data_IF_528610132777
#
_entry.id   IF_528610132777
#
_cell.length_a   1.000
_cell.length_b   1.000
_cell.length_c   1.000
_cell.angle_alpha   90.00
_cell.angle_beta   90.00
_cell.angle_gamma   90.00
#
_symmetry.space_group_name_H-M   'P 1'
#
loop_
_entity.id
_entity.type
_entity.pdbx_description
1 polymer ?
#
# COMPACT_ATOMS: atom_id res chain seq x y z
N UNK A 1 18.74 -16.13 20.27
CA UNK A 1 17.86 -16.59 19.69
C UNK A 1 18.13 -16.27 18.19
N UNK A 2 18.23 -16.91 16.91
CA UNK A 2 18.40 -15.92 15.90
C UNK A 2 17.05 -16.43 15.04
N UNK A 3 16.27 -15.33 14.99
CA UNK A 3 15.86 -15.38 14.23
C UNK A 3 15.89 -15.38 12.71
N UNK A 4 16.05 -16.46 11.95
CA UNK A 4 16.71 -16.17 10.27
C UNK A 4 15.80 -17.43 9.33
N UNK A 5 15.24 -18.40 9.87
CA UNK A 5 14.54 -19.09 9.37
C UNK A 5 13.57 -18.99 8.84
N UNK A 6 12.94 -19.42 8.01
CA UNK A 6 10.97 -19.66 7.87
C UNK A 6 10.04 -20.36 9.33
N UNK A 7 10.85 -21.19 9.30
CA UNK A 7 10.39 -22.24 10.41
C UNK A 7 10.15 -21.53 11.56
N UNK A 8 11.40 -21.20 12.14
CA UNK A 8 11.37 -20.47 13.42
C UNK A 8 10.73 -18.77 13.29
N UNK A 9 10.42 -18.35 12.04
CA UNK A 9 9.60 -16.91 11.79
C UNK A 9 7.86 -17.73 12.03
N UNK A 10 7.66 -18.77 11.54
CA UNK A 10 6.11 -19.38 11.24
C UNK A 10 5.80 -19.87 12.59
N UNK A 11 7.19 -20.85 13.36
CA UNK A 11 6.74 -21.23 14.94
C UNK A 11 5.94 -19.37 15.63
N UNK A 12 7.23 -18.57 15.30
CA UNK A 12 6.86 -17.36 16.25
C UNK A 12 5.14 -16.47 16.32
N UNK A 13 4.89 -16.59 14.67
CA UNK A 13 4.48 -16.51 14.14
C UNK A 13 2.75 -16.93 15.30
N UNK A 14 2.33 -18.21 14.52
CA UNK A 14 1.46 -18.85 15.48
C UNK A 14 1.39 -19.08 16.43
N UNK A 15 2.47 -18.54 17.42
CA UNK A 15 2.30 -18.51 19.08
C UNK A 15 2.01 -17.65 19.40
N UNK A 16 2.14 -16.35 18.52
CA UNK A 16 1.60 -15.11 19.09
C UNK A 16 0.59 -14.19 18.21
N UNK A 17 0.09 -15.26 17.12
CA UNK A 17 -0.93 -14.71 16.64
C UNK A 17 -2.23 -13.29 16.89
N UNK A 18 -2.65 -13.74 18.02
CA UNK A 18 -3.92 -12.94 19.06
C UNK A 18 -2.66 -11.53 18.86
N UNK A 19 -1.61 -11.44 19.45
CA UNK A 19 -1.00 -10.05 19.33
C UNK A 19 -0.43 -9.48 18.60
N UNK A 20 -0.07 -10.01 16.97
CA UNK A 20 0.23 -9.60 15.79
C UNK A 20 -0.73 -9.23 14.81
N UNK A 21 -2.21 -10.05 15.28
CA UNK A 21 -3.57 -9.67 15.16
C UNK A 21 -4.18 -8.47 15.95
N UNK A 22 -3.83 -7.88 16.84
CA UNK A 22 -4.33 -6.87 18.16
C UNK A 22 -3.14 -6.06 17.46
N UNK A 23 -1.87 -5.62 17.03
CA UNK A 23 -1.37 -5.04 16.08
C UNK A 23 -1.71 -4.12 15.19
N UNK A 24 -2.13 -5.44 14.20
CA UNK A 24 -2.52 -4.69 12.99
C UNK A 24 -3.73 -4.02 13.02
N UNK A 25 -4.69 -4.86 14.12
CA UNK A 25 -5.61 -3.50 13.77
C UNK A 25 -5.84 -2.39 14.32
N UNK A 26 -5.20 -2.38 15.19
CA UNK A 26 -4.93 -0.93 16.17
C UNK A 26 -4.42 -0.13 15.37
N UNK A 27 -3.64 -0.39 13.97
CA UNK A 27 -2.66 0.13 13.12
C UNK A 27 -3.79 0.98 11.86
N UNK A 28 -5.14 0.46 11.48
CA UNK A 28 -6.21 0.36 10.63
C UNK A 28 -7.16 2.05 11.60
N UNK A 29 -6.95 2.81 10.30
CA UNK A 29 -7.72 3.72 10.48
C UNK A 29 -10.07 3.21 10.99
N UNK A 30 -10.70 4.17 11.63
CA UNK A 30 -12.28 3.39 11.88
C UNK A 30 -12.58 2.70 10.66
N UNK A 31 -12.73 3.64 9.30
CA UNK A 31 -12.91 3.37 8.15
C UNK A 31 -12.39 1.88 7.33
N UNK A 32 -11.29 1.49 7.82
CA UNK A 32 -10.54 0.42 7.62
C UNK A 32 -10.86 -0.88 8.16
N UNK A 33 -10.89 -0.89 9.83
CA UNK A 33 -11.59 -1.60 10.90
C UNK A 33 -12.87 -2.01 10.14
N UNK A 34 -14.07 -1.10 9.96
CA UNK A 34 -15.17 -1.81 9.29
C UNK A 34 -15.02 -2.45 7.39
N UNK A 35 -14.40 -1.98 7.05
CA UNK A 35 -13.88 -2.59 5.80
C UNK A 35 -13.08 -3.95 5.52
N UNK A 36 -12.10 -3.91 6.41
CA UNK A 36 -11.51 -5.51 6.44
C UNK A 36 -11.72 -6.04 7.76
N UNK A 37 -11.26 -7.37 7.55
CA UNK A 37 -11.48 -8.05 9.14
C UNK A 37 -10.19 -8.23 9.57
N UNK A 38 -9.94 -8.43 11.14
CA UNK A 38 -8.26 -8.08 11.62
C UNK A 38 -7.56 -9.66 11.38
N UNK A 39 -8.12 -10.73 10.25
CA UNK A 39 -7.46 -11.74 9.78
C UNK A 39 -7.11 -11.29 8.54
N UNK A 40 -7.75 -10.73 7.62
CA UNK A 40 -6.66 -10.39 6.24
C UNK A 40 -5.82 -9.35 6.40
N UNK A 41 -5.50 -8.50 7.53
CA UNK A 41 -4.41 -7.63 7.75
C UNK A 41 -3.45 -8.64 8.42
N UNK A 42 -3.92 -9.72 9.41
CA UNK A 42 -3.02 -10.58 9.90
C UNK A 42 -2.19 -11.38 9.04
N UNK A 43 -3.13 -11.71 7.84
CA UNK A 43 -2.39 -12.87 6.71
C UNK A 43 -1.25 -12.12 5.79
N UNK A 44 -1.77 -11.18 5.69
CA UNK A 44 -1.17 -10.10 4.86
C UNK A 44 0.45 -9.41 5.59
N UNK A 45 0.41 -9.88 6.99
CA UNK A 45 1.91 -9.38 7.49
C UNK A 45 2.48 -10.83 7.86
N UNK A 46 1.87 -11.98 8.27
CA UNK A 46 2.44 -13.14 8.17
C UNK A 46 3.16 -13.37 6.30
N UNK A 47 2.30 -13.39 5.55
CA UNK A 47 2.78 -13.57 3.75
C UNK A 47 4.39 -12.37 3.45
N UNK A 48 4.21 -11.53 4.34
CA UNK A 48 5.28 -10.37 4.13
C UNK A 48 6.24 -10.68 4.50
N UNK A 49 6.67 -11.32 6.32
CA UNK A 49 7.49 -11.60 7.25
C UNK A 49 7.47 -12.76 6.49
N UNK A 50 6.91 -13.72 5.42
CA UNK A 50 7.79 -15.32 5.07
C UNK A 50 8.40 -15.13 3.90
N UNK A 51 7.58 -14.18 2.87
CA UNK A 51 8.77 -13.79 1.68
C UNK A 51 10.34 -13.16 2.47
N UNK A 52 10.14 -11.94 3.44
CA UNK A 52 11.28 -11.43 3.72
C UNK A 52 12.08 -13.05 4.36
N UNK A 53 11.27 -13.90 5.13
CA UNK A 53 12.41 -14.93 5.33
C UNK A 53 12.94 -15.76 4.37
N UNK A 54 12.45 -15.95 3.39
CA UNK A 54 12.79 -17.01 2.14
C UNK A 54 13.55 -16.43 1.59
N UNK A 55 13.94 -14.96 1.19
CA UNK A 55 15.02 -14.13 0.96
C UNK A 55 15.67 -13.89 1.98
N UNK A 56 16.03 -14.68 2.93
CA UNK A 56 16.84 -13.83 3.99
C UNK A 56 17.45 -12.87 4.24
N UNK A 57 15.97 -12.30 4.45
CA UNK A 57 16.20 -10.41 4.71
C UNK A 57 15.92 -10.62 6.24
N UNK A 58 15.48 -11.37 7.02
CA UNK A 58 15.29 -11.23 8.44
C UNK A 58 16.80 -11.68 9.01
N UNK A 59 16.77 -10.34 9.83
CA UNK A 59 18.12 -9.88 10.46
C UNK A 59 18.02 -9.98 12.16
N UNK A 60 16.69 -10.77 12.90
CA UNK A 60 16.57 -10.00 13.93
C UNK A 60 17.46 -11.04 15.20
N UNK A 61 18.20 -10.26 15.91
CA UNK A 61 19.22 -11.25 17.03
C UNK A 61 18.21 -11.33 18.02
N UNK A 62 17.11 -10.87 18.44
CA UNK A 62 16.29 -10.96 19.71
C UNK A 62 14.70 -10.84 19.01
N UNK A 63 14.14 -11.25 20.34
CA UNK A 63 12.64 -11.26 20.29
C UNK A 63 12.06 -9.69 20.08
N UNK A 64 12.89 -8.65 20.67
CA UNK A 64 12.92 -7.26 20.77
C UNK A 64 12.40 -7.13 19.53
N UNK A 65 14.10 -7.21 18.83
CA UNK A 65 13.78 -6.54 17.21
C UNK A 65 13.09 -7.44 16.23
N UNK A 66 12.67 -8.61 16.22
CA UNK A 66 11.97 -9.44 15.43
C UNK A 66 10.13 -8.99 15.85
N UNK A 67 10.18 -8.14 17.03
CA UNK A 67 8.69 -7.45 17.46
C UNK A 67 8.71 -6.00 16.78
N UNK A 68 9.92 -5.91 17.01
CA UNK A 68 9.72 -4.19 15.94
C UNK A 68 9.74 -4.52 14.69
N UNK A 69 10.42 -5.24 13.91
CA UNK A 69 10.12 -5.45 12.26
C UNK A 69 8.34 -6.08 12.10
N UNK A 70 7.82 -6.42 12.61
CA UNK A 70 6.64 -6.81 12.71
C UNK A 70 5.55 -6.02 12.85
N UNK A 71 5.77 -5.08 13.74
CA UNK A 71 5.16 -3.82 13.92
C UNK A 71 5.44 -2.75 12.59
N UNK A 72 6.69 -2.82 12.38
CA UNK A 72 6.75 -2.09 11.23
C UNK A 72 6.39 -2.33 9.70
N UNK A 73 5.78 -3.96 9.41
CA UNK A 73 5.96 -4.66 8.45
C UNK A 73 3.68 -3.80 8.41
N UNK A 74 3.29 -4.94 9.99
CA UNK A 74 2.08 -3.93 10.17
C UNK A 74 1.52 -2.77 9.68
N UNK A 75 2.51 -1.85 10.55
CA UNK A 75 2.64 -0.43 9.96
C UNK A 75 2.67 -0.09 8.54
N UNK A 76 3.39 -0.81 7.90
CA UNK A 76 3.47 -0.92 6.37
C UNK A 76 1.90 -0.98 5.69
N UNK A 77 1.55 -2.38 5.96
CA UNK A 77 0.50 -2.99 5.45
C UNK A 77 -0.79 -2.17 5.88
N UNK A 78 -1.08 -1.58 7.01
CA UNK A 78 -2.18 -0.79 7.46
C UNK A 78 -2.12 0.40 7.14
N UNK A 79 -1.16 1.09 6.56
CA UNK A 79 -0.98 2.53 6.20
C UNK A 79 -1.32 2.23 4.23
N UNK A 80 -1.08 1.43 3.79
CA UNK A 80 -2.06 1.00 2.35
C UNK A 80 -2.63 0.91 1.79
N UNK A 81 -4.26 0.54 2.41
CA UNK A 81 -5.62 0.17 2.29
C UNK A 81 -5.93 1.59 3.06
N UNK A 82 -5.90 1.40 3.97
CA UNK A 82 -6.74 3.01 4.76
C UNK A 82 -6.46 4.32 4.18
N UNK A 83 -5.41 4.53 3.41
CA UNK A 83 -5.31 6.08 2.77
C UNK A 83 -5.80 5.78 1.33
N UNK A 84 -6.24 4.56 0.66
CA UNK A 84 -6.41 4.18 -0.54
C UNK A 84 -7.81 5.19 -0.64
N UNK A 85 -8.31 4.26 0.47
CA UNK A 85 -10.07 4.24 0.68
C UNK A 85 -10.34 5.41 1.09
N UNK A 86 -9.92 6.42 1.70
CA UNK A 86 -10.34 7.56 2.69
C UNK A 86 -9.60 8.38 1.89
N UNK A 87 -8.59 8.34 1.36
CA UNK A 87 -8.03 9.60 0.14
C UNK A 87 -8.75 9.94 -0.61
N UNK A 88 -9.43 9.10 -1.31
CA UNK A 88 -9.90 9.57 -2.55
C UNK A 88 -11.77 9.54 -2.59
N UNK A 89 -12.11 8.89 -1.47
CA UNK A 89 -13.65 9.33 -1.45
C UNK A 89 -14.10 11.00 -1.28
N UNK A 90 -12.98 11.56 -0.77
CA UNK A 90 -12.88 13.14 -0.27
C UNK A 90 -11.98 14.02 -1.34
N UNK A 91 -12.01 13.55 -2.46
CA UNK A 91 -11.03 14.43 -3.66
C UNK A 91 -12.11 14.26 -4.76
N UNK A 92 -13.12 15.93 -4.75
CA UNK A 92 -13.63 16.69 -5.78
C UNK A 92 -12.75 17.32 -6.50
N UNK A 93 -12.45 17.22 -7.51
CA UNK A 93 -11.84 17.83 -8.32
C UNK A 93 -11.36 17.08 -9.96
N UNK A 94 -9.95 18.21 -10.95
CA UNK A 94 -10.06 17.47 -12.14
C UNK A 94 -9.37 15.57 -12.62
N UNK A 95 -9.03 15.16 -10.67
CA UNK A 95 -8.45 13.84 -11.04
C UNK A 95 -9.58 13.06 -10.65
N UNK A 96 -10.30 13.22 -10.26
CA UNK A 96 -11.53 11.94 -9.65
C UNK A 96 -11.82 11.48 -10.47
N UNK A 97 -11.72 11.32 -11.84
CA UNK A 97 -11.92 9.84 -12.61
C UNK A 97 -11.33 9.09 -12.48
N UNK A 98 -9.61 9.29 -12.57
CA UNK A 98 -8.31 8.84 -12.48
C UNK A 98 -8.80 8.00 -11.61
N UNK A 99 -9.34 8.85 -9.60
CA UNK A 99 -8.84 7.70 -8.94
C UNK A 99 -9.85 7.16 -8.10
N UNK A 100 -11.13 6.95 -9.22
CA UNK A 100 -12.29 6.12 -8.91
C UNK A 100 -12.28 4.85 -10.26
N UNK A 101 -11.30 4.91 -10.93
CA UNK A 101 -10.60 3.58 -11.67
C UNK A 101 -9.82 2.83 -11.16
N UNK A 102 -8.64 3.58 -10.28
CA UNK A 102 -7.80 3.19 -9.62
C UNK A 102 -8.26 2.47 -8.08
N UNK A 103 -9.55 3.25 -7.69
CA UNK A 103 -10.45 2.49 -6.85
C UNK A 103 -11.23 1.27 -6.98
N UNK A 104 -11.81 1.15 -8.44
CA UNK A 104 -12.73 -0.08 -8.62
C UNK A 104 -12.01 -1.18 -9.19
N UNK A 105 -10.43 -0.78 -9.31
CA UNK A 105 -9.27 -1.93 -9.64
C UNK A 105 -8.97 -1.89 -8.15
N UNK A 106 -8.67 -1.68 -7.58
CA UNK A 106 -8.70 -1.93 -5.94
C UNK A 106 -9.94 -2.88 -5.16
N UNK A 107 -10.73 -2.24 -5.40
CA UNK A 107 -12.08 -3.25 -5.00
C UNK A 107 -12.36 -4.52 -5.65
N UNK A 108 -11.72 -5.12 -6.68
CA UNK A 108 -11.94 -5.77 -7.52
C UNK A 108 -10.65 -6.87 -6.97
N UNK A 109 -9.60 -6.64 -6.28
CA UNK A 109 -8.29 -7.14 -5.65
C UNK A 109 -9.55 -8.33 -4.41
N UNK A 110 -8.97 -9.40 -4.93
CA UNK A 110 -9.67 -10.62 -3.83
C UNK A 110 -8.78 -10.67 -2.82
N UNK A 111 -8.16 -9.73 -2.76
CA UNK A 111 -7.06 -9.70 -1.18
C UNK A 111 -6.28 -8.45 -1.17
N UNK A 112 -5.53 -8.48 0.02
CA UNK A 112 -4.56 -7.44 -0.10
C UNK A 112 -2.85 -7.65 -0.18
N UNK A 113 -3.01 -8.40 -1.34
CA UNK A 113 -1.70 -9.20 -1.42
C UNK A 113 -1.60 -8.87 -3.15
N UNK A 114 -3.40 -9.24 -3.48
CA UNK A 114 -3.35 -8.88 -4.92
C UNK A 114 -3.45 -7.27 -5.08
N UNK A 115 -4.17 -6.71 -3.99
CA UNK A 115 -3.90 -5.17 -4.19
C UNK A 115 -2.67 -4.60 -4.03
N UNK A 116 -2.12 -5.39 -3.30
CA UNK A 116 -0.02 -4.48 -3.15
C UNK A 116 0.49 -5.06 -4.32
N UNK A 117 0.06 -6.03 -4.87
CA UNK A 117 1.00 -6.26 -6.28
C UNK A 117 0.60 -5.41 -7.83
N UNK A 118 -0.59 -5.52 -7.77
CA UNK A 118 -1.28 -4.44 -8.73
C UNK A 118 -0.79 -2.77 -8.29
N UNK A 119 -0.59 -2.34 -6.85
CA UNK A 119 0.30 -1.18 -6.57
C UNK A 119 1.59 -0.67 -7.32
N UNK A 120 2.38 -2.19 -6.71
CA UNK A 120 3.58 -2.44 -7.35
C UNK A 120 3.84 -2.06 -8.70
N UNK A 121 2.78 -3.06 -9.52
CA UNK A 121 2.78 -3.05 -11.21
C UNK A 121 2.93 -1.65 -11.43
N UNK A 122 1.65 -1.17 -11.19
CA UNK A 122 1.55 0.54 -11.45
C UNK A 122 3.07 1.21 -11.02
N UNK A 123 3.77 1.18 -10.08
CA UNK A 123 5.17 1.75 -9.58
C UNK A 123 6.03 1.46 -10.83
N UNK A 124 6.46 0.07 -11.02
CA UNK A 124 7.29 -0.43 -12.02
C UNK A 124 7.27 0.07 -13.26
N UNK A 125 5.48 0.50 -13.61
CA UNK A 125 5.47 0.74 -14.90
C UNK A 125 6.03 2.19 -15.31
N UNK A 126 6.11 2.89 -14.53
CA UNK A 126 6.67 4.00 -14.12
C UNK A 126 8.18 4.16 -14.77
N UNK A 127 8.59 4.87 -15.75
CA UNK A 127 10.01 4.77 -15.98
C UNK A 127 11.15 5.63 -15.22
N UNK A 128 10.12 6.64 -14.68
CA UNK A 128 11.09 7.71 -13.30
C UNK A 128 10.96 7.05 -11.98
N UNK A 129 12.03 7.60 -11.87
CA UNK A 129 12.50 7.54 -9.92
C UNK A 129 11.42 8.40 -9.17
N UNK A 130 12.11 10.20 -10.08
CA UNK A 130 11.03 11.23 -9.68
C UNK A 130 9.68 10.76 -9.86
N UNK A 131 9.14 10.39 -10.93
CA UNK A 131 7.60 10.08 -11.26
C UNK A 131 7.19 8.99 -10.31
N UNK A 132 7.70 7.47 -9.77
CA UNK A 132 7.25 6.88 -8.41
C UNK A 132 7.12 7.47 -7.62
N UNK A 133 7.92 8.36 -6.94
CA UNK A 133 8.05 9.67 -6.19
C UNK A 133 6.67 10.23 -5.72
N UNK A 134 6.30 11.08 -7.07
CA UNK A 134 5.00 12.08 -7.07
C UNK A 134 4.12 11.16 -7.42
N UNK A 135 3.81 9.97 -8.04
CA UNK A 135 2.66 8.71 -7.41
C UNK A 135 2.54 8.56 -6.10
N UNK A 136 3.73 7.74 -5.77
CA UNK A 136 3.43 7.86 -3.90
C UNK A 136 2.84 9.15 -3.44
N UNK A 137 3.47 10.51 -3.81
CA UNK A 137 3.09 11.73 -2.66
C UNK A 137 1.73 12.02 -3.08
N UNK A 138 1.25 11.55 -4.18
CA UNK A 138 -0.49 11.43 -4.53
C UNK A 138 -1.21 10.69 -4.22
N UNK A 139 -0.65 9.11 -3.79
CA UNK A 139 -1.99 8.48 -3.64
C UNK A 139 -2.04 8.76 -1.76
N UNK A 140 -0.91 9.61 -1.09
CA UNK A 140 -0.64 10.02 0.18
C UNK A 140 -1.65 11.25 0.15
N UNK A 141 -2.13 11.77 -0.66
CA UNK A 141 -2.94 12.84 -0.47
C UNK A 141 -2.03 14.37 -0.80
N UNK A 142 -1.15 14.51 -0.86
CA UNK A 142 -0.03 15.36 -1.05
C UNK A 142 -0.80 16.19 -2.33
N UNK A 143 -0.59 17.62 -1.75
CA UNK A 143 -1.10 18.80 -2.91
C UNK A 143 0.23 18.78 -3.64
N UNK A 144 0.11 19.30 -5.31
CA UNK A 144 1.39 19.54 -5.84
C UNK A 144 2.22 20.75 -5.73
N UNK A 145 2.02 21.40 -5.01
CA UNK A 145 3.04 22.69 -4.33
C UNK A 145 4.07 21.63 -3.30
N UNK A 146 3.19 20.78 -2.50
CA UNK A 146 4.46 20.38 -1.46
C UNK A 146 4.86 19.32 -2.37
N UNK A 147 4.51 18.56 -3.59
CA UNK A 147 5.05 17.58 -4.04
C UNK A 147 6.34 18.19 -4.54
N UNK A 148 5.95 19.46 -5.09
CA UNK A 148 7.15 20.06 -6.01
C UNK A 148 8.39 20.59 -5.30
N UNK A 149 8.20 21.07 -3.95
CA UNK A 149 8.81 21.39 -3.05
C UNK A 149 10.17 19.85 -2.66
N UNK A 150 9.20 19.20 -2.68
CA UNK A 150 10.11 17.76 -1.63
C UNK A 150 10.79 17.38 -2.92
N UNK A 151 10.62 17.67 -3.99
CA UNK A 151 10.63 16.91 -5.58
C UNK A 151 12.26 18.10 -5.94
N UNK A 152 11.93 19.00 -5.74
CA UNK A 152 13.26 20.16 -6.23
C UNK A 152 12.50 20.51 -7.78
N UNK A 153 11.28 20.56 -7.92
CA UNK A 153 10.77 21.11 -8.95
C UNK A 153 9.64 22.20 -9.00
N UNK A 154 9.31 22.99 -9.82
CA UNK A 154 8.05 24.07 -9.89
C UNK A 154 6.52 23.04 -10.19
N UNK A 155 5.79 23.80 -9.04
CA UNK A 155 4.31 23.50 -9.46
C UNK A 155 3.69 22.93 -10.57
N UNK A 156 3.62 23.45 -11.16
CA UNK A 156 3.87 23.36 -13.44
C UNK A 156 4.07 22.46 -13.67
N UNK A 157 5.62 22.10 -13.32
CA UNK A 157 6.51 20.78 -13.32
C UNK A 157 5.72 19.76 -13.12
N UNK A 158 5.11 19.55 -11.72
CA UNK A 158 5.09 18.54 -11.11
C UNK A 158 3.59 18.13 -11.26
N UNK A 159 2.85 19.10 -12.17
CA UNK A 159 1.48 19.24 -12.50
C UNK A 159 1.49 18.26 -14.03
N UNK A 160 2.53 18.99 -14.69
CA UNK A 160 2.77 18.04 -15.94
C UNK A 160 3.41 16.50 -16.05
N UNK A 161 4.15 16.36 -15.60
CA UNK A 161 4.74 15.27 -14.89
C UNK A 161 3.26 14.14 -14.05
N UNK A 162 2.68 14.70 -13.57
CA UNK A 162 1.21 13.99 -12.85
C UNK A 162 0.53 13.63 -13.68
N UNK A 163 0.06 14.37 -15.12
CA UNK A 163 -0.55 14.70 -16.26
C UNK A 163 0.02 13.55 -17.17
N UNK A 164 1.73 12.91 -17.31
CA UNK A 164 2.10 12.48 -18.13
C UNK A 164 1.86 10.74 -17.35
N UNK A 165 1.96 11.09 -15.75
CA UNK A 165 2.07 9.43 -15.35
C UNK A 165 0.42 8.95 -14.69
N UNK A 166 -0.70 9.84 -15.32
CA UNK A 166 -2.39 9.36 -15.29
C UNK A 166 -2.31 8.87 -16.35
N UNK A 167 -1.76 9.24 -17.83
CA UNK A 167 -2.10 9.19 -19.13
C UNK A 167 -1.15 7.77 -19.56
N UNK A 168 0.10 7.45 -18.15
CA UNK A 168 0.75 6.15 -18.44
C UNK A 168 0.15 5.00 -17.86
N UNK A 169 -0.24 5.43 -17.04
CA UNK A 169 -1.39 4.35 -15.71
C UNK A 169 -2.83 3.78 -17.07
N UNK A 170 -3.14 4.83 -17.13
CA UNK A 170 -4.70 4.94 -18.00
C UNK A 170 -4.24 3.77 -19.26
N UNK A 171 -3.30 3.93 -20.15
CA UNK A 171 -2.53 3.27 -20.75
C UNK A 171 -2.39 2.02 -21.08
N UNK A 172 -2.16 1.54 -19.77
CA UNK A 172 -1.72 0.58 -19.51
C UNK A 172 -2.51 -0.30 -18.02
N UNK A 173 -3.99 0.37 -17.57
CA UNK A 173 -5.01 -0.70 -16.84
C UNK A 173 -6.33 0.06 -17.02
N UNK A 174 -6.60 0.19 -17.91
CA UNK A 174 -8.35 0.95 -18.05
C UNK A 174 -8.85 0.38 -19.03
N UNK A 175 -8.49 -1.43 -19.02
CA UNK A 175 -8.86 -1.66 -19.99
C UNK A 175 -10.61 -2.62 -19.53
N UNK A 176 -11.45 -1.88 -18.44
CA UNK A 176 -12.49 -2.32 -17.62
C UNK A 176 -12.73 -1.43 -17.09
N UNK A 177 -12.86 0.08 -17.28
CA UNK A 177 -13.53 1.43 -16.37
C UNK A 177 -14.75 1.36 -16.64
N UNK A 178 -15.80 0.08 -16.69
CA UNK A 178 -17.34 0.01 -16.80
C UNK A 178 -17.25 -0.29 -15.45
N UNK A 179 -17.08 0.58 -14.32
CA UNK A 179 -18.28 0.36 -12.81
C UNK A 179 -19.15 1.35 -13.36
N UNK A 180 -20.08 0.58 -13.35
CA UNK A 180 -21.82 1.14 -13.64
C UNK A 180 -21.54 1.95 -12.32
N UNK A 181 -22.42 2.67 -12.91
CA UNK A 181 -22.80 4.07 -11.75
C UNK A 181 -24.35 3.41 -11.69
N UNK A 182 -24.54 2.32 -11.02
CA UNK A 182 -26.03 2.07 -10.30
C UNK A 182 -26.05 3.08 -8.85
N UNK A 183 -26.75 4.13 -9.26
CA UNK A 183 -27.20 4.83 -8.10
C UNK A 183 -28.48 4.03 -7.00
#
# INVERSE_FOLDING_TARGET
MIFGTREELAEFVLQHEGRIRSIARRKLSPGAKSAFGSEDVFLTVVRRLDAMAAEGLIRAESEGQLWALIRSVAEHVSLHRSRLIESTASRSGEDASFWSGVCCDFRRCRSDTEAFALLIRMMHSLSGQTDRQIFSLRLRGVSHRVIAQQVGCTAEAARQRWQGIRRELQLRFSEDTSCDHAI
#
